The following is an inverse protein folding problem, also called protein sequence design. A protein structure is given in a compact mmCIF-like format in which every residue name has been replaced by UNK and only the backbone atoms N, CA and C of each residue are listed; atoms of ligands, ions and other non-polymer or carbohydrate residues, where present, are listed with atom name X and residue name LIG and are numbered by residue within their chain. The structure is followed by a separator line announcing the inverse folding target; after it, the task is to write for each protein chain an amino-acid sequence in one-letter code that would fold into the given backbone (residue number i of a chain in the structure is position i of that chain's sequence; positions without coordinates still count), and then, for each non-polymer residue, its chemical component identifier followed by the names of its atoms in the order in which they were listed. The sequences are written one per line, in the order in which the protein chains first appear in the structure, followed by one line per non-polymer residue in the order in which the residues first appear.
data_IF_508967977008
#
_entry.id   IF_508967977008
#
_cell.length_a   1.000
_cell.length_b   1.000
_cell.length_c   1.000
_cell.angle_alpha   90.00
_cell.angle_beta   90.00
_cell.angle_gamma   90.00
#
_symmetry.space_group_name_H-M   'P 1'
#
loop_
_entity.id
_entity.type
_entity.pdbx_description
1 polymer ?
#
# COMPACT_ATOMS: atom_id res chain seq x y z
N UNK A 1 1.63 7.60 3.79
CA UNK A 1 0.77 9.19 4.22
C UNK A 1 1.18 9.59 2.59
N UNK A 2 0.00 10.02 2.21
CA UNK A 2 0.14 10.19 0.36
C UNK A 2 0.07 12.02 0.58
N UNK A 3 1.14 12.09 -0.64
CA UNK A 3 1.17 13.38 -0.72
C UNK A 3 -0.15 14.13 -0.87
N UNK A 4 -1.04 14.25 -0.84
CA UNK A 4 -2.25 14.55 -0.90
C UNK A 4 -3.02 14.13 1.19
N UNK A 5 -2.81 15.39 2.28
CA UNK A 5 -2.82 14.69 3.21
C UNK A 5 -4.15 13.71 4.12
N UNK A 6 -5.17 13.31 3.16
CA UNK A 6 -6.42 12.66 3.51
C UNK A 6 -6.81 11.40 3.59
N UNK A 7 -5.43 10.52 3.85
CA UNK A 7 -5.43 9.15 3.36
C UNK A 7 -4.06 8.40 4.79
N UNK A 8 -4.66 8.25 5.80
CA UNK A 8 -3.97 7.05 6.69
C UNK A 8 -4.18 5.55 6.16
N UNK A 9 -3.22 4.78 5.45
CA UNK A 9 -3.54 3.87 4.70
C UNK A 9 -4.06 2.33 5.93
N UNK A 10 -3.57 2.78 6.93
CA UNK A 10 -3.56 1.86 8.40
C UNK A 10 -4.98 1.61 8.75
N UNK A 11 -5.71 2.72 8.51
CA UNK A 11 -7.10 2.81 8.95
C UNK A 11 -7.67 2.47 7.74
N UNK A 12 -6.89 2.92 6.63
CA UNK A 12 -8.56 2.13 5.01
C UNK A 12 -7.97 0.84 5.42
N UNK A 13 -7.08 0.28 5.75
CA UNK A 13 -7.01 -1.28 5.72
C UNK A 13 -7.94 -1.39 6.97
N UNK A 14 -7.74 -1.18 8.46
CA UNK A 14 -8.86 -2.02 9.15
C UNK A 14 -10.15 -1.40 8.64
N UNK A 15 -10.21 -0.40 8.07
CA UNK A 15 -11.83 -0.51 7.70
C UNK A 15 -12.24 -1.45 6.66
N UNK A 16 -11.33 -2.48 5.93
CA UNK A 16 -12.07 -3.30 4.56
C UNK A 16 -11.90 -4.51 5.75
N UNK A 17 -10.65 -4.75 6.49
CA UNK A 17 -10.89 -5.63 7.44
C UNK A 17 -11.93 -5.84 8.44
N UNK A 18 -12.64 -4.86 8.53
CA UNK A 18 -13.74 -4.60 9.65
C UNK A 18 -15.14 -5.10 9.11
N UNK A 19 -14.78 -4.79 7.89
CA UNK A 19 -16.27 -4.62 6.85
C UNK A 19 -16.28 -6.22 6.57
N UNK A 20 -15.09 -6.88 6.37
CA UNK A 20 -14.70 -8.07 6.13
C UNK A 20 -15.85 -9.35 6.70
N UNK A 21 -14.81 -8.91 8.25
CA UNK A 21 -14.81 -9.43 9.44
C UNK A 21 -17.02 -9.33 9.71
N UNK A 22 -17.21 -8.39 10.08
CA UNK A 22 -18.39 -7.85 10.25
C UNK A 22 -19.14 -7.01 8.78
N UNK A 23 -19.88 -8.12 8.02
CA UNK A 23 -20.72 -7.34 6.81
C UNK A 23 -22.01 -6.82 7.00
N UNK A 24 -22.27 -7.34 8.40
CA UNK A 24 -24.02 -6.65 8.96
C UNK A 24 -24.02 -5.26 9.03
N UNK A 25 -23.53 -4.80 9.80
CA UNK A 25 -22.94 -3.14 10.39
C UNK A 25 -22.50 -2.45 9.24
N UNK A 26 -22.46 -3.11 8.00
CA UNK A 26 -21.62 -1.81 6.68
C UNK A 26 -22.38 -1.43 6.27
N UNK A 27 -22.31 0.00 6.32
CA UNK A 27 -22.92 1.04 5.27
C UNK A 27 -22.23 0.65 4.03
N UNK A 28 -23.02 0.35 3.11
CA UNK A 28 -22.10 -0.31 1.69
C UNK A 28 -22.09 1.52 0.54
N UNK A 29 -22.83 2.83 0.96
CA UNK A 29 -22.69 3.89 0.19
C UNK A 29 -21.49 4.13 0.80
N UNK A 30 -21.22 4.37 2.10
CA UNK A 30 -19.74 4.88 2.89
C UNK A 30 -18.70 4.05 2.91
N UNK A 31 -18.94 2.80 2.60
CA UNK A 31 -17.73 2.16 1.97
C UNK A 31 -17.39 2.10 0.93
N UNK A 32 -18.26 2.11 -0.31
CA UNK A 32 -18.09 2.54 -1.40
C UNK A 32 -17.35 3.96 -1.76
N UNK A 33 -17.64 4.95 -0.87
CA UNK A 33 -17.38 6.35 -0.83
C UNK A 33 -15.90 6.54 -0.36
N UNK A 34 -15.26 5.67 0.88
CA UNK A 34 -13.94 5.08 1.35
C UNK A 34 -12.86 4.44 0.07
N UNK A 35 -13.77 3.34 -0.42
CA UNK A 35 -12.98 2.85 -1.48
C UNK A 35 -12.79 3.96 -2.60
N UNK A 36 -13.68 4.54 -3.48
CA UNK A 36 -13.90 5.71 -4.61
C UNK A 36 -12.46 6.86 -3.59
N UNK A 37 -12.13 7.29 -2.65
CA UNK A 37 -11.18 8.17 -2.48
C UNK A 37 -10.05 7.38 -2.26
N UNK A 38 -9.82 6.76 -2.10
CA UNK A 38 -8.49 5.37 -1.98
C UNK A 38 -8.01 4.88 -3.14
N UNK A 39 -8.78 5.05 -4.80
CA UNK A 39 -8.75 4.75 -6.01
C UNK A 39 -7.27 5.15 -6.33
N UNK A 40 -7.12 7.04 -6.31
CA UNK A 40 -5.97 7.19 -6.96
C UNK A 40 -4.65 6.90 -6.20
N UNK A 41 -4.56 6.59 -5.01
CA UNK A 41 -3.41 5.78 -4.49
C UNK A 41 -3.31 4.15 -4.81
N UNK A 42 -4.37 3.43 -5.10
CA UNK A 42 -3.86 2.44 -5.93
C UNK A 42 -3.61 2.46 -6.69
N UNK A 43 -4.11 2.97 -8.23
CA UNK A 43 -3.71 3.48 -9.39
C UNK A 43 -2.05 3.67 -9.66
N UNK A 44 -1.94 4.85 -8.80
CA UNK A 44 -0.27 4.92 -8.44
C UNK A 44 0.61 4.69 -7.09
N UNK A 45 0.18 3.05 -7.43
CA UNK A 45 0.58 2.28 -6.09
C UNK A 45 2.47 2.70 -5.66
N UNK A 46 2.51 3.11 -4.67
CA UNK A 46 4.06 3.38 -3.90
C UNK A 46 5.07 4.45 -4.93
N UNK A 47 3.71 5.51 -5.50
CA UNK A 47 4.71 6.52 -6.58
C UNK A 47 4.62 7.68 -5.75
N UNK A 48 5.86 8.31 -5.11
CA UNK A 48 5.90 8.89 -4.36
C UNK A 48 7.08 9.84 -5.50
N UNK A 49 7.18 11.17 -5.16
CA UNK A 49 8.40 12.41 -5.27
C UNK A 49 9.92 11.09 -4.92
N UNK A 50 11.07 11.88 -5.85
CA UNK A 50 12.28 11.07 -5.73
C UNK A 50 13.07 12.15 -4.88
N UNK A 51 13.99 11.53 -3.93
CA UNK A 51 14.81 12.55 -3.77
C UNK A 51 15.42 13.80 -4.67
N UNK A 52 15.56 15.00 -3.97
CA UNK A 52 15.86 15.91 -4.55
C UNK A 52 16.40 17.42 -4.01
N UNK A 53 17.30 17.70 -4.50
CA UNK A 53 17.63 19.12 -4.10
C UNK A 53 16.96 20.17 -3.60
N UNK A 54 16.00 20.56 -3.77
CA UNK A 54 14.76 21.69 -3.19
C UNK A 54 14.36 20.97 -2.09
N UNK A 55 13.80 19.67 -2.03
CA UNK A 55 13.47 19.05 -0.76
C UNK A 55 14.81 19.16 -0.01
N UNK A 56 15.91 18.90 0.08
CA UNK A 56 17.04 18.77 0.87
C UNK A 56 17.11 20.20 1.43
N UNK A 57 17.43 21.03 0.66
CA UNK A 57 17.72 22.06 1.10
C UNK A 57 16.30 22.96 1.84
N UNK A 58 15.78 22.34 1.77
CA UNK A 58 14.16 22.79 2.52
C UNK A 58 14.11 21.98 3.82
N UNK A 59 14.74 21.26 4.05
CA UNK A 59 15.24 20.04 5.40
C UNK A 59 16.45 20.70 5.91
N UNK A 60 16.99 20.59 5.47
CA UNK A 60 18.78 21.57 5.61
C UNK A 60 18.35 23.16 6.70
N UNK A 61 17.55 23.68 6.06
CA UNK A 61 17.28 25.01 6.13
C UNK A 61 16.36 24.92 7.58
N UNK A 62 15.75 23.77 8.22
CA UNK A 62 14.92 23.51 9.11
C UNK A 62 13.73 24.07 9.15
N UNK A 63 13.40 24.47 8.09
CA UNK A 63 12.01 25.48 7.82
C UNK A 63 11.36 24.59 6.73
N UNK A 64 10.63 23.99 7.08
CA UNK A 64 9.75 23.77 5.65
C UNK A 64 7.74 23.44 6.36
N UNK A 65 7.03 23.94 4.67
CA UNK A 65 5.95 23.63 5.45
C UNK A 65 5.65 22.07 4.36
N UNK A 66 4.87 21.32 5.52
CA UNK A 66 4.15 20.00 5.59
C UNK A 66 2.69 20.30 5.33
N UNK A 67 2.11 19.17 4.30
CA UNK A 67 0.45 19.02 3.99
C UNK A 67 -0.12 19.67 5.35
N UNK A 68 0.61 19.17 6.57
CA UNK A 68 -0.29 19.35 8.35
C UNK A 68 -0.06 21.14 8.32
N UNK A 69 1.01 21.85 7.29
CA UNK A 69 1.35 23.28 8.21
C UNK A 69 2.70 23.37 8.20
N UNK A 70 3.47 24.75 8.55
CA UNK A 70 4.38 24.83 8.94
C UNK A 70 5.38 24.44 9.91
N UNK A 71 6.57 23.61 9.58
CA UNK A 71 7.26 23.13 10.77
C UNK A 71 8.54 23.20 11.06
N UNK A 72 8.94 23.78 11.89
CA UNK A 72 10.32 23.74 12.50
C UNK A 72 11.33 22.45 12.80
N UNK A 73 12.33 22.31 12.53
CA UNK A 73 13.19 20.91 12.66
C UNK A 73 13.95 21.79 14.05
N UNK A 74 14.39 20.79 14.80
CA UNK A 74 15.52 21.02 15.41
C UNK A 74 17.01 20.18 14.51
N UNK A 75 17.86 21.21 14.51
CA UNK A 75 19.37 20.31 13.88
C UNK A 75 19.70 19.16 14.51
N UNK A 76 19.58 18.79 15.58
CA UNK A 76 19.68 17.48 16.15
C UNK A 76 18.38 16.94 17.21
N UNK A 77 17.29 16.06 17.06
CA UNK A 77 17.95 14.93 16.11
C UNK A 77 16.93 15.08 14.79
N UNK A 78 16.36 16.32 14.52
CA UNK A 78 14.94 15.61 13.60
C UNK A 78 16.02 16.32 12.02
N UNK A 79 16.87 17.01 11.78
CA UNK A 79 17.06 17.10 10.74
C UNK A 79 18.40 16.05 10.20
N UNK A 80 18.76 15.48 11.24
CA UNK A 80 20.13 14.60 10.84
C UNK A 80 19.29 12.95 10.55
N UNK A 81 18.13 12.79 11.06
CA UNK A 81 17.44 11.03 11.37
C UNK A 81 16.71 11.38 10.22
N UNK A 82 15.75 12.29 9.67
CA UNK A 82 15.15 13.07 8.18
C UNK A 82 16.30 12.67 7.28
N UNK A 83 17.02 13.21 6.88
CA UNK A 83 18.14 12.80 6.12
C UNK A 83 19.25 11.77 5.92
N UNK A 84 19.07 11.17 7.05
CA UNK A 84 19.47 9.18 7.26
C UNK A 84 18.91 8.87 6.37
N UNK A 85 17.21 9.18 6.75
CA UNK A 85 15.98 8.12 6.68
C UNK A 85 16.00 7.99 4.66
N UNK A 86 16.10 9.62 4.38
CA UNK A 86 16.22 9.71 3.51
C UNK A 86 17.44 8.54 2.53
N UNK A 87 18.24 9.15 2.65
CA UNK A 87 19.65 8.43 2.11
C UNK A 87 19.66 6.72 1.68
N UNK A 88 19.11 6.76 3.37
CA UNK A 88 18.99 4.92 3.10
C UNK A 88 18.35 4.23 2.45
N UNK A 89 16.74 4.99 2.25
CA UNK A 89 15.37 4.73 2.13
C UNK A 89 15.06 5.04 0.71
N UNK A 90 16.12 5.91 0.26
CA UNK A 90 15.49 6.75 -1.11
C UNK A 90 14.53 7.56 -1.25
N UNK A 91 14.61 8.18 -0.18
CA UNK A 91 12.52 8.56 -0.20
C UNK A 91 13.26 10.46 -0.24
N UNK A 92 11.71 10.85 -0.58
CA UNK A 92 12.11 12.21 -0.86
C UNK A 92 12.29 12.74 0.71
N UNK A 93 13.03 13.99 0.92
CA UNK A 93 13.67 14.11 2.31
C UNK A 93 12.21 14.85 2.81
N UNK A 94 11.46 15.38 2.20
CA UNK A 94 10.00 15.92 2.98
C UNK A 94 9.08 14.75 3.57
N UNK A 95 9.03 13.54 2.74
CA UNK A 95 8.85 12.37 3.33
C UNK A 95 9.15 11.65 4.28
N UNK A 96 10.81 11.94 3.85
CA UNK A 96 11.34 11.59 5.22
C UNK A 96 10.83 12.19 6.75
N UNK A 97 10.96 13.46 6.06
CA UNK A 97 10.67 14.26 7.88
C UNK A 97 8.90 13.65 8.29
N UNK A 98 8.32 13.61 7.42
CA UNK A 98 6.76 12.82 8.07
C UNK A 98 6.99 12.19 8.61
N UNK A 99 7.81 11.09 8.00
CA UNK A 99 8.26 9.48 8.61
C UNK A 99 8.40 9.83 10.31
N UNK A 100 9.57 10.15 10.14
CA UNK A 100 10.16 11.24 11.32
C UNK A 100 8.95 10.95 12.69
N UNK A 101 8.83 12.72 11.98
CA UNK A 101 7.13 12.84 12.62
C UNK A 101 6.27 12.08 13.69
N UNK A 102 5.95 10.99 12.53
CA UNK A 102 4.88 10.22 12.51
C UNK A 102 5.45 9.51 13.82
N UNK A 103 6.93 8.88 13.77
CA UNK A 103 7.31 8.31 14.72
C UNK A 103 7.15 8.94 16.01
N UNK A 104 7.69 9.80 15.93
CA UNK A 104 7.55 11.06 17.19
C UNK A 104 6.08 10.81 18.18
N UNK A 105 5.32 11.23 17.14
CA UNK A 105 3.95 11.13 17.67
C UNK A 105 3.05 10.20 18.23
N UNK A 106 3.79 8.60 17.34
CA UNK A 106 3.29 7.36 17.71
C UNK A 106 3.87 6.86 18.89
N UNK A 107 5.20 6.81 18.77
CA UNK A 107 6.21 5.80 19.49
C UNK A 107 6.67 6.86 20.70
N UNK A 108 7.09 7.97 20.82
CA UNK A 108 7.54 8.98 21.20
C UNK A 108 9.15 8.90 20.61
N UNK A 109 9.53 8.22 19.64
CA UNK A 109 10.88 8.25 19.28
C UNK A 109 11.42 8.93 17.84
N UNK A 110 12.78 9.63 18.32
CA UNK A 110 13.01 10.48 17.20
C UNK A 110 14.26 9.59 16.16
N UNK A 111 13.77 8.93 15.81
CA UNK A 111 15.25 7.82 14.64
C UNK A 111 14.63 7.66 13.19
N UNK A 112 15.73 7.68 12.61
CA UNK A 112 15.83 7.02 10.99
C UNK A 112 14.83 5.52 10.92
N UNK A 113 15.17 4.91 11.97
CA UNK A 113 14.38 3.24 12.18
C UNK A 113 12.71 3.90 12.59
N UNK A 114 12.94 4.59 13.61
CA UNK A 114 11.18 4.05 13.45
C UNK A 114 10.53 5.12 12.73
N UNK A 115 11.21 6.10 12.05
CA UNK A 115 10.48 6.91 10.62
C UNK A 115 9.97 5.81 9.54
N UNK A 116 11.51 4.85 9.14
CA UNK A 116 11.08 3.81 8.34
C UNK A 116 10.07 2.79 8.97
N UNK A 117 9.99 2.27 10.21
CA UNK A 117 9.02 1.98 10.53
C UNK A 117 7.66 2.02 9.95
N UNK A 118 7.44 3.55 10.15
CA UNK A 118 5.73 3.89 9.73
C UNK A 118 5.65 4.09 8.39
N UNK A 119 7.08 4.11 7.80
CA UNK A 119 6.66 3.96 5.80
C UNK A 119 6.29 2.77 5.66
N UNK A 120 7.10 1.93 6.34
CA UNK A 120 6.76 0.01 5.79
C UNK A 120 4.88 0.08 6.12
N UNK A 121 4.72 0.22 7.14
CA UNK A 121 3.32 -0.08 7.96
C UNK A 121 2.39 0.78 6.76
N UNK A 122 2.67 1.98 6.60
CA UNK A 122 1.75 2.63 5.46
C UNK A 122 1.67 2.35 4.20
N UNK A 123 3.16 1.25 3.87
CA UNK A 123 3.15 0.64 2.93
C UNK A 123 2.23 -0.41 2.80
N UNK A 124 2.28 -1.55 3.53
CA UNK A 124 1.60 -2.27 4.27
C UNK A 124 0.13 -1.95 4.36
N UNK A 125 -0.52 -1.01 4.49
CA UNK A 125 -1.64 -0.54 5.19
C UNK A 125 -2.05 -0.60 3.43
N UNK A 126 -1.41 0.15 2.43
CA UNK A 126 -1.74 -0.05 1.22
C UNK A 126 -2.23 -0.64 0.41
N UNK A 127 -0.68 -1.74 0.63
CA UNK A 127 -1.04 -2.89 -0.61
C UNK A 127 -1.60 -4.27 0.15
N UNK A 128 -2.19 -4.39 1.26
CA UNK A 128 -2.91 -4.96 2.05
C UNK A 128 -4.18 -4.84 1.73
N UNK A 129 -4.03 -3.63 1.81
CA UNK A 129 -5.87 -2.89 1.19
C UNK A 129 -6.38 -3.67 -0.30
N UNK A 130 -5.39 -3.18 -1.02
CA UNK A 130 -5.53 -3.76 -2.47
C UNK A 130 -5.90 -5.26 -2.96
N UNK A 131 -4.94 -5.96 -2.14
CA UNK A 131 -4.72 -7.18 -1.90
C UNK A 131 -5.86 -8.01 -1.38
N UNK A 132 -6.68 -7.69 -0.21
CA UNK A 132 -7.94 -7.94 -0.32
C UNK A 132 -9.01 -7.66 -0.86
N UNK A 133 -8.99 -6.42 -1.50
CA UNK A 133 -10.02 -5.97 -2.44
C UNK A 133 -10.16 -7.23 -3.39
N UNK A 134 -8.75 -7.51 -4.20
CA UNK A 134 -8.51 -8.35 -5.42
C UNK A 134 -8.88 -9.67 -4.71
N UNK A 135 -8.51 -10.03 -3.44
CA UNK A 135 -8.79 -11.39 -3.25
C UNK A 135 -10.31 -11.78 -2.81
N UNK A 136 -11.20 -10.85 -2.02
CA UNK A 136 -12.52 -10.62 -1.99
C UNK A 136 -13.15 -10.66 -3.61
N UNK A 137 -12.80 -10.52 -4.35
CA UNK A 137 -13.34 -10.72 -5.48
C UNK A 137 -12.97 -11.85 -6.06
N UNK A 138 -11.74 -12.24 -6.17
CA UNK A 138 -11.24 -13.92 -6.69
C UNK A 138 -12.74 -15.12 -6.02
N UNK A 139 -12.77 -14.79 -4.48
CA UNK A 139 -13.32 -15.19 -3.78
C UNK A 139 -15.42 -15.10 -4.17
N UNK A 140 -15.93 -14.14 -4.69
CA UNK A 140 -17.11 -14.26 -5.55
C UNK A 140 -17.56 -15.10 -6.25
N UNK A 141 -16.81 -16.18 -6.52
CA UNK A 141 -17.18 -17.44 -7.25
C UNK A 141 -17.13 -17.21 -8.92
N UNK A 142 -17.42 -15.71 -9.28
CA UNK A 142 -18.02 -15.51 -10.55
C UNK A 142 -16.31 -14.88 -11.42
N UNK A 143 -15.35 -14.44 -10.38
CA UNK A 143 -14.39 -13.67 -11.18
C UNK A 143 -13.19 -14.52 -11.70
N UNK A 144 -12.99 -15.79 -11.61
CA UNK A 144 -12.08 -16.84 -12.31
C UNK A 144 -12.80 -17.79 -12.42
N UNK A 145 -11.69 -18.53 -13.83
CA UNK A 145 -12.16 -19.99 -15.00
C UNK A 145 -12.21 -20.94 -13.74
N UNK A 146 -13.30 -22.06 -13.67
CA UNK A 146 -13.46 -23.07 -12.51
C UNK A 146 -12.02 -23.48 -12.13
N UNK A 147 -11.01 -23.81 -12.88
CA UNK A 147 -10.28 -24.75 -13.15
C UNK A 147 -9.03 -23.94 -12.31
N UNK A 148 -9.08 -22.46 -12.59
CA UNK A 148 -8.37 -21.40 -11.98
C UNK A 148 -8.63 -20.84 -10.77
N UNK A 149 -9.98 -20.85 -10.27
CA UNK A 149 -10.38 -21.07 -9.19
C UNK A 149 -10.23 -22.01 -8.06
N UNK A 150 -10.44 -23.37 -8.69
CA UNK A 150 -10.18 -24.41 -7.53
C UNK A 150 -8.23 -24.49 -7.43
N UNK A 151 -7.55 -23.96 -8.25
CA UNK A 151 -6.37 -23.68 -8.04
C UNK A 151 -5.45 -23.01 -6.92
N UNK A 152 -6.35 -22.14 -7.16
CA UNK A 152 -5.79 -20.79 -6.45
C UNK A 152 -6.59 -21.15 -5.21
N UNK A 153 -7.71 -21.10 -4.92
CA UNK A 153 -8.45 -21.44 -3.66
C UNK A 153 -8.44 -22.35 -3.24
N UNK A 154 -7.25 -23.51 -3.16
CA UNK A 154 -7.80 -24.91 -2.59
C UNK A 154 -8.04 -25.19 -1.06
N UNK A 155 -7.76 -24.17 -0.31
CA UNK A 155 -8.20 -24.26 0.72
C UNK A 155 -9.39 -23.63 1.31
N UNK A 156 -9.95 -23.20 0.68
CA UNK A 156 -11.15 -22.14 1.00
C UNK A 156 -12.60 -23.31 1.30
N UNK A 157 -13.51 -23.69 2.15
CA UNK A 157 -14.39 -24.86 2.28
C UNK A 157 -15.81 -24.16 2.03
N UNK A 158 -15.90 -22.89 1.91
CA UNK A 158 -17.12 -22.23 2.02
C UNK A 158 -17.75 -21.98 -0.03
N UNK A 159 -18.60 -22.90 0.08
CA UNK A 159 -19.44 -22.54 -1.21
C UNK A 159 -20.05 -20.90 -1.47
N UNK A 160 -19.89 -20.28 -2.62
CA UNK A 160 -20.22 -19.20 -2.61
C UNK A 160 -21.84 -19.25 -2.41
N UNK A 161 -23.08 -20.23 -2.86
CA UNK A 161 -24.11 -20.36 -2.81
C UNK A 161 -24.58 -20.78 -1.10
N UNK A 162 -23.81 -20.32 0.03
CA UNK A 162 -24.02 -20.27 1.33
C UNK A 162 -23.41 -19.11 2.15
N UNK A 163 -22.71 -17.78 1.26
CA UNK A 163 -22.34 -16.69 2.03
C UNK A 163 -23.47 -15.95 2.51
N UNK A 164 -23.62 -16.06 3.79
CA UNK A 164 -24.91 -15.06 4.04
C UNK A 164 -25.14 -13.53 3.57
N UNK A 165 -26.60 -13.41 3.59
CA UNK A 165 -26.63 -12.46 2.62
C UNK A 165 -26.12 -10.87 2.57
N UNK A 166 -25.73 -10.19 3.68
CA UNK A 166 -24.87 -9.28 4.31
C UNK A 166 -23.22 -9.31 3.69
N UNK A 167 -22.58 -10.42 3.53
CA UNK A 167 -21.50 -10.61 3.05
C UNK A 167 -21.46 -10.68 1.34
N UNK A 168 -22.74 -11.57 0.55
CA UNK A 168 -22.89 -10.95 -0.60
C UNK A 168 -22.59 -9.93 -1.29
N UNK A 169 -23.63 -8.86 -0.55
CA UNK A 169 -23.74 -7.05 -0.88
C UNK A 169 -22.43 -6.88 -0.82
N UNK A 170 -21.67 -6.91 0.13
CA UNK A 170 -20.45 -6.37 0.29
C UNK A 170 -19.67 -6.64 -0.46
N UNK A 171 -19.53 -8.08 -1.10
CA UNK A 171 -18.50 -8.74 -2.36
C UNK A 171 -18.92 -8.14 -3.49
N UNK A 172 -20.34 -7.94 -3.65
CA UNK A 172 -20.87 -7.19 -4.84
C UNK A 172 -20.73 -5.53 -5.21
N UNK A 173 -20.68 -4.99 -3.92
CA UNK A 173 -19.41 -3.31 -3.46
C UNK A 173 -18.06 -3.59 -3.99
N UNK A 174 -17.25 -4.64 -3.50
CA UNK A 174 -15.74 -4.80 -3.66
C UNK A 174 -15.59 -5.32 -5.07
N UNK A 175 -16.77 -6.10 -5.83
CA UNK A 175 -16.74 -6.53 -7.48
C UNK A 175 -16.60 -5.30 -8.12
N UNK A 176 -17.85 -4.25 -7.91
CA UNK A 176 -18.18 -2.75 -8.74
C UNK A 176 -16.71 -1.91 -8.63
N UNK A 177 -16.30 -1.80 -7.56
CA UNK A 177 -15.23 -1.05 -7.21
C UNK A 177 -14.00 -1.52 -8.13
N UNK A 178 -13.43 -2.89 -8.07
CA UNK A 178 -12.62 -3.09 -8.92
C UNK A 178 -12.80 -3.09 -10.31
N UNK A 179 -14.00 -3.49 -10.86
CA UNK A 179 -14.64 -3.99 -12.32
C UNK A 179 -13.93 -2.22 -12.77
N UNK A 180 -14.19 -0.81 -12.25
CA UNK A 180 -14.01 0.18 -12.13
C UNK A 180 -12.81 0.87 -11.94
N UNK A 181 -11.76 -0.03 -11.21
CA UNK A 181 -10.20 0.28 -11.15
C UNK A 181 -9.74 -0.37 -11.64
N UNK A 182 -10.11 -1.65 -12.75
CA UNK A 182 -9.46 -2.20 -13.45
C UNK A 182 -9.91 -1.61 -14.71
N UNK A 183 -10.65 -0.89 -15.31
CA UNK A 183 -11.45 -1.15 -16.48
C UNK A 183 -10.61 -0.09 -17.41
N UNK A 184 -10.85 -0.64 -18.51
CA UNK A 184 -9.93 -0.55 -20.05
C UNK A 184 -9.82 0.67 -20.45
N UNK A 185 -11.69 1.26 -20.08
CA UNK A 185 -11.54 2.83 -20.49
C UNK A 185 -10.95 3.79 -19.89
N UNK A 186 -9.90 3.26 -18.72
CA UNK A 186 -9.21 4.26 -17.94
C UNK A 186 -8.01 3.75 -17.61
N UNK A 187 -7.56 2.81 -18.74
CA UNK A 187 -6.71 2.45 -18.82
C UNK A 187 -6.32 1.65 -17.37
N UNK A 188 -7.05 1.38 -16.50
CA UNK A 188 -6.79 1.05 -15.00
C UNK A 188 -5.95 -0.10 -14.44
N UNK A 189 -6.49 -0.99 -15.40
CA UNK A 189 -5.13 -2.61 -15.13
C UNK A 189 -3.85 -2.51 -16.02
N UNK A 190 -3.85 -1.80 -16.75
CA UNK A 190 -2.60 -1.88 -17.85
C UNK A 190 -1.43 -0.72 -16.74
N UNK A 191 -2.16 -0.16 -16.18
CA UNK A 191 -1.58 0.86 -15.22
C UNK A 191 -0.88 0.23 -14.18
N UNK A 192 -2.23 -0.62 -13.46
CA UNK A 192 -1.87 -1.11 -12.13
C UNK A 192 -0.27 -2.67 -12.51
N UNK A 193 -0.81 -3.38 -13.81
CA UNK A 193 -0.11 -4.08 -13.96
C UNK A 193 1.17 -4.07 -13.75
N UNK A 194 1.45 -2.56 -14.72
CA UNK A 194 2.62 -2.34 -15.02
C UNK A 194 3.52 -1.75 -13.60
N UNK A 195 2.80 -0.87 -12.90
CA UNK A 195 3.28 -0.78 -11.61
C UNK A 195 3.30 -1.83 -10.67
N UNK A 196 2.62 -2.70 -10.58
CA UNK A 196 2.88 -3.95 -9.74
C UNK A 196 4.10 -4.68 -10.52
N UNK A 197 4.85 -4.84 -11.48
CA UNK A 197 5.62 -5.48 -12.19
C UNK A 197 7.04 -4.78 -11.88
N UNK A 198 6.90 -3.19 -11.65
CA UNK A 198 7.75 -2.39 -11.86
C UNK A 198 8.40 -2.53 -9.83
N UNK A 199 7.07 -2.63 -9.14
CA UNK A 199 7.50 -2.78 -7.86
C UNK A 199 8.39 -4.20 -7.20
N UNK A 200 7.25 -5.24 -8.13
CA UNK A 200 7.91 -6.72 -7.56
C UNK A 200 9.17 -6.67 -8.11
N UNK A 201 9.90 -5.66 -9.25
CA UNK A 201 11.62 -6.20 -9.43
C UNK A 201 12.21 -4.59 -8.87
N UNK A 202 11.63 -4.24 -7.72
CA UNK A 202 12.42 -2.92 -7.15
C UNK A 202 13.00 -3.67 -5.93
N UNK A 203 14.21 -3.35 -5.86
CA UNK A 203 14.79 -4.14 -4.97
C UNK A 203 15.86 -2.89 -4.21
N UNK A 204 15.28 -1.58 -3.87
CA UNK A 204 15.76 -0.04 -3.85
C UNK A 204 15.36 0.04 -2.18
N UNK A 205 14.42 -0.76 -1.51
CA UNK A 205 14.25 -0.52 -0.07
C UNK A 205 14.77 -1.73 0.27
N UNK A 206 15.75 -2.49 0.03
CA UNK A 206 16.95 -4.02 0.73
C UNK A 206 17.72 -3.17 1.48
N UNK A 207 18.14 -4.26 3.01
CA UNK A 207 19.75 -3.87 3.42
C UNK A 207 20.26 -4.06 2.32
N UNK A 208 21.19 -3.15 1.91
CA UNK A 208 22.38 -3.37 1.64
C UNK A 208 23.68 -3.50 2.62
N UNK A 209 24.70 -4.01 1.96
CA UNK A 209 25.86 -4.86 3.41
C UNK A 209 26.22 -3.09 3.68
N UNK A 210 26.35 -3.31 4.88
CA UNK A 210 27.26 -1.70 5.38
C UNK A 210 25.76 -0.49 5.37
N UNK A 211 24.40 -1.02 5.16
CA UNK A 211 23.96 -0.19 5.33
C UNK A 211 23.35 0.16 6.97
N UNK A 212 23.44 1.95 6.78
CA UNK A 212 22.85 2.50 8.77
C UNK A 212 21.70 1.92 9.51
N UNK A 213 20.53 1.36 8.36
CA UNK A 213 19.97 0.99 8.68
C UNK A 213 19.06 -0.37 8.44
N UNK A 214 19.92 -1.54 8.50
CA UNK A 214 19.20 -2.78 8.28
C UNK A 214 18.23 -3.08 9.45
N UNK A 215 18.01 -2.54 10.44
CA UNK A 215 16.65 -2.61 11.21
C UNK A 215 15.87 -1.45 11.14
N UNK A 216 14.04 -1.73 10.96
CA UNK A 216 13.44 -0.77 11.99
C UNK A 216 12.98 -0.68 13.01
N UNK A 217 11.84 0.19 13.47
CA UNK A 217 11.08 -0.07 14.53
C UNK A 217 9.85 0.13 14.43
N UNK A 218 8.98 -0.83 14.63
CA UNK A 218 7.86 -0.61 14.23
C UNK A 218 7.22 0.14 15.09
N UNK A 219 5.28 0.29 15.27
CA UNK A 219 4.71 1.14 15.64
C UNK A 219 4.65 0.58 17.05
N UNK A 220 5.14 -0.39 17.63
CA UNK A 220 5.00 -0.75 19.05
C UNK A 220 6.31 -1.10 19.42
N UNK A 221 7.71 0.08 19.52
CA UNK A 221 8.72 -0.10 19.53
C UNK A 221 9.82 -0.84 18.88
N UNK A 222 8.86 -2.04 18.56
CA UNK A 222 10.00 -3.56 18.50
C UNK A 222 11.14 -3.60 17.10
N UNK A 223 12.44 -3.75 17.31
CA UNK A 223 13.00 -3.61 16.42
C UNK A 223 12.54 -4.63 15.04
N UNK A 224 12.95 -5.01 13.59
CA UNK A 224 12.59 -5.60 12.77
C UNK A 224 13.24 -5.23 12.10
N UNK A 225 13.87 -6.97 11.45
CA UNK A 225 14.97 -7.21 10.21
C UNK A 225 14.09 -5.68 8.50
N UNK A 226 15.03 -4.76 8.07
CA UNK A 226 14.22 -4.24 6.70
C UNK A 226 13.94 -5.62 6.01
N UNK A 227 14.71 -6.41 5.49
CA UNK A 227 14.94 -7.28 4.90
C UNK A 227 13.90 -8.59 5.02
N UNK A 228 13.22 -8.35 6.01
CA UNK A 228 12.05 -9.44 5.82
C UNK A 228 10.84 -9.12 5.71
N UNK A 229 10.42 -7.52 6.29
CA UNK A 229 9.50 -6.69 5.77
C UNK A 229 9.42 -6.15 4.09
N UNK A 230 10.24 -6.40 3.21
CA UNK A 230 10.58 -6.12 1.78
C UNK A 230 10.47 -7.30 1.22
N UNK A 231 10.71 -8.50 1.41
CA UNK A 231 10.16 -10.33 0.79
C UNK A 231 8.85 -10.16 1.47
N UNK A 232 8.09 -9.58 2.37
CA UNK A 232 6.80 -9.96 2.70
C UNK A 232 6.60 -9.41 1.71
N UNK A 233 6.78 -7.97 1.74
CA UNK A 233 5.78 -6.88 0.33
C UNK A 233 5.85 -7.81 -0.76
N UNK A 234 7.22 -8.01 -0.96
CA UNK A 234 7.52 -8.76 -2.38
C UNK A 234 6.28 -9.80 -2.88
N UNK A 235 6.41 -10.81 -2.10
CA UNK A 235 5.05 -11.75 -1.68
C UNK A 235 3.81 -11.48 -2.12
N UNK A 236 3.48 -9.72 -1.32
CA UNK A 236 1.64 -9.69 -1.61
C UNK A 236 1.92 -8.85 -2.46
N UNK A 237 3.03 -8.00 -3.29
CA UNK A 237 2.93 -7.83 -4.42
C UNK A 237 2.57 -8.62 -5.59
N UNK A 238 3.11 -9.96 -5.62
CA UNK A 238 3.18 -10.96 -6.52
C UNK A 238 1.66 -11.44 -6.48
N UNK A 239 1.09 -11.87 -5.50
CA UNK A 239 -0.14 -12.23 -5.34
C UNK A 239 -0.92 -11.23 -5.67
N UNK A 240 -1.18 -9.87 -5.64
CA UNK A 240 -1.66 -8.99 -6.24
C UNK A 240 -1.45 -8.63 -7.96
N UNK A 241 -0.48 -9.05 -8.09
CA UNK A 241 -0.44 -9.04 -9.37
C UNK A 241 -1.01 -10.37 -9.80
N UNK A 242 -0.89 -11.27 -9.96
CA UNK A 242 -1.66 -12.60 -10.20
C UNK A 242 -3.31 -12.36 -10.07
N UNK A 243 -3.50 -11.39 -9.22
CA UNK A 243 -5.16 -11.18 -9.29
C UNK A 243 -5.87 -10.35 -10.08
N UNK A 244 -4.92 -9.44 -9.95
CA UNK A 244 -5.14 -8.43 -11.74
C UNK A 244 -5.14 -8.71 -12.82
N UNK A 245 -4.26 -10.09 -13.26
CA UNK A 245 -4.37 -10.44 -14.38
C UNK A 245 -5.29 -11.42 -14.21
N UNK A 246 -5.55 -12.12 -13.31
CA UNK A 246 -6.52 -13.34 -13.48
C UNK A 246 -7.94 -12.84 -13.68
N UNK A 247 -8.45 -11.75 -13.03
CA UNK A 247 -9.93 -11.20 -12.50
C UNK A 247 -10.51 -11.20 -13.78
N UNK A 248 -11.37 -11.94 -14.23
CA UNK A 248 -12.67 -11.78 -15.37
C UNK A 248 -12.90 -10.42 -15.66
N UNK A 249 -11.95 -9.43 -16.18
CA UNK A 249 -12.07 -9.16 -17.34
C UNK A 249 -10.98 -9.82 -18.64
N UNK A 250 -11.37 -9.70 -19.91
CA UNK A 250 -9.96 -9.95 -20.82
C UNK A 250 -8.67 -9.17 -20.70
N UNK A 251 -7.99 -10.06 -20.18
CA UNK A 251 -6.42 -9.97 -20.64
C UNK A 251 -6.35 -9.26 -21.92
N UNK A 252 -6.03 -8.30 -22.70
CA UNK A 252 -5.74 -8.03 -24.14
C UNK A 252 -4.71 -9.10 -24.37
N UNK A 253 -4.47 -9.46 -25.54
CA UNK A 253 -3.45 -9.88 -26.45
C UNK A 253 -1.77 -8.52 -26.15
N UNK A 254 -2.66 -7.45 -26.11
CA UNK A 254 -1.48 -6.25 -25.49
C UNK A 254 -0.76 -6.16 -24.30
N UNK A 255 -1.76 -7.02 -23.01
CA UNK A 255 -1.18 -7.14 -21.71
C UNK A 255 -0.40 -7.79 -21.63
N UNK A 256 -0.59 -8.62 -22.22
CA UNK A 256 0.33 -10.08 -22.53
C UNK A 256 1.51 -10.04 -22.69
N UNK A 257 2.08 -8.93 -23.65
CA UNK A 257 2.71 -8.95 -24.70
C UNK A 257 3.77 -8.21 -23.65
N UNK A 258 3.31 -7.14 -22.43
CA UNK A 258 4.07 -6.16 -21.72
C UNK A 258 4.53 -6.86 -20.50
N UNK A 259 4.31 -8.63 -20.33
CA UNK A 259 4.61 -9.06 -18.95
C UNK A 259 5.77 -10.11 -19.73
N UNK A 260 5.71 -10.27 -20.77
CA UNK A 260 7.32 -11.27 -21.36
C UNK A 260 8.13 -10.25 -21.86
#
# INVERSE_FOLDING_TARGET
MAEGGDTNFRELLQRIETALCDAAEVDAASFLQTLQRAKPSFLNLFRYKEPNAESRAAVQSGKLVLPSGPVVLDPEPDIREALLLSDEMKLDEILAVMCVQGALQETGEVSAAAGAGIYFEERRGLLTSLWLLLQAQVMSGNSLPPELYAAICLDWVMSCDSLPPELYRLYAVICAFNADLLSQSLGGRTMLVQRLVELVRDNQLEAQPGSRLPTVIDSHGREVDRNALVTREQTVLCECLAYACCIRQRLTTADIADIT
#
